data_IF_392374085413
#
_entry.id   IF_392374085413
#
_cell.length_a   1.000
_cell.length_b   1.000
_cell.length_c   1.000
_cell.angle_alpha   90.00
_cell.angle_beta   90.00
_cell.angle_gamma   90.00
#
_symmetry.space_group_name_H-M   'P 1'
#
loop_
_entity.id
_entity.type
_entity.pdbx_description
1 polymer ?
#
# COMPACT_ATOMS: atom_id res chain seq x y z
N UNK A 1 -0.73 -0.42 60.93
CA UNK A 1 -2.10 -0.31 61.02
C UNK A 1 -2.33 0.65 60.82
N UNK A 2 -3.46 1.10 59.49
CA UNK A 2 -4.25 -0.38 58.86
C UNK A 2 -4.88 0.45 57.59
N UNK A 3 -4.97 -0.15 56.52
CA UNK A 3 -5.62 -0.61 55.46
C UNK A 3 -5.97 0.07 54.04
N UNK A 4 -4.96 0.53 53.47
CA UNK A 4 -4.96 0.85 51.82
C UNK A 4 -5.64 -0.35 50.87
N UNK A 5 -7.01 -0.43 51.49
CA UNK A 5 -7.80 -1.04 50.85
C UNK A 5 -8.30 -0.29 49.52
N UNK A 6 -8.16 -0.84 48.35
CA UNK A 6 -8.95 -0.38 46.72
C UNK A 6 -10.57 0.12 47.48
N UNK A 7 -11.10 0.38 47.62
CA UNK A 7 -12.53 0.77 47.88
C UNK A 7 -13.28 0.87 46.18
N UNK A 8 -13.40 -0.07 45.84
CA UNK A 8 -14.37 -0.76 44.78
C UNK A 8 -15.70 -1.07 46.03
N UNK A 9 -16.15 0.11 45.92
CA UNK A 9 -17.74 0.60 46.02
C UNK A 9 -18.58 -0.53 45.28
N UNK A 10 -19.43 -1.82 45.42
CA UNK A 10 -20.07 -2.60 44.67
C UNK A 10 -20.92 -1.63 44.09
N UNK A 11 -21.54 -0.29 44.22
CA UNK A 11 -22.46 0.30 43.11
C UNK A 11 -21.15 0.69 42.22
N UNK A 12 -19.51 0.88 42.22
CA UNK A 12 -18.94 1.47 41.51
C UNK A 12 -18.97 0.57 40.39
N UNK A 13 -18.38 -0.82 40.79
CA UNK A 13 -18.76 -2.29 40.40
C UNK A 13 -19.95 -2.19 38.80
N UNK A 14 -21.07 -1.98 39.34
CA UNK A 14 -22.15 -2.43 39.28
C UNK A 14 -22.43 -1.08 38.13
N UNK A 15 -21.93 -0.37 38.49
CA UNK A 15 -21.74 1.30 36.90
C UNK A 15 -21.32 0.69 36.15
N UNK A 16 -19.58 -0.16 36.73
CA UNK A 16 -18.75 -0.13 35.48
C UNK A 16 -19.83 -1.15 34.36
N UNK A 17 -20.33 -2.75 34.92
CA UNK A 17 -21.14 -3.52 34.56
C UNK A 17 -22.11 -3.19 33.41
N UNK A 18 -23.09 -1.69 33.87
CA UNK A 18 -24.14 -1.04 32.89
C UNK A 18 -23.38 -0.76 32.19
N UNK A 19 -22.08 0.38 32.48
CA UNK A 19 -21.45 1.26 31.39
C UNK A 19 -20.97 -0.10 29.88
N UNK A 20 -20.50 -1.07 30.47
CA UNK A 20 -19.90 -1.92 29.72
C UNK A 20 -21.64 -2.72 28.49
N UNK A 21 -22.07 -3.16 29.63
CA UNK A 21 -23.39 -3.13 28.72
C UNK A 21 -23.87 -2.54 27.87
N UNK A 22 -23.95 -1.34 28.14
CA UNK A 22 -24.81 -0.38 27.28
C UNK A 22 -24.09 -0.32 25.83
N UNK A 23 -22.57 -0.16 26.33
CA UNK A 23 -21.54 -0.07 25.28
C UNK A 23 -21.54 -1.11 23.95
N UNK A 24 -21.61 -2.26 24.83
CA UNK A 24 -22.11 -3.54 23.53
C UNK A 24 -23.54 -3.44 22.71
N UNK A 25 -24.25 -3.21 23.63
CA UNK A 25 -25.45 -2.60 23.00
C UNK A 25 -25.68 -1.63 21.47
N UNK A 26 -25.00 -0.50 22.22
CA UNK A 26 -24.92 0.17 21.27
C UNK A 26 -23.65 -0.25 20.03
N UNK A 27 -22.81 -0.91 19.82
CA UNK A 27 -21.95 -1.44 19.07
C UNK A 27 -22.81 -2.56 17.90
N UNK A 28 -23.76 -3.36 19.03
CA UNK A 28 -24.20 -3.65 17.88
C UNK A 28 -25.51 -3.24 17.37
N UNK A 29 -25.93 -2.08 17.62
CA UNK A 29 -26.85 -1.51 17.30
C UNK A 29 -26.11 -0.86 16.05
N UNK A 30 -24.98 0.00 15.73
CA UNK A 30 -24.16 0.55 14.94
C UNK A 30 -23.59 0.12 14.33
N UNK A 31 -23.46 -1.62 14.24
CA UNK A 31 -23.52 -2.61 13.33
C UNK A 31 -24.26 -3.42 12.46
N UNK A 32 -25.28 -3.20 12.71
CA UNK A 32 -26.85 -3.15 11.85
C UNK A 32 -26.72 -2.46 11.05
N UNK A 33 -26.43 -0.93 11.24
CA UNK A 33 -26.28 0.13 10.21
C UNK A 33 -25.21 0.19 9.15
N UNK A 34 -24.22 -0.53 9.81
CA UNK A 34 -23.08 -0.31 8.56
C UNK A 34 -22.76 -1.46 7.54
N UNK A 35 -24.08 -2.39 7.20
CA UNK A 35 -23.68 -3.44 6.55
C UNK A 35 -24.69 -3.33 4.98
N UNK A 36 -25.76 -2.30 4.83
CA UNK A 36 -25.90 -1.78 4.22
C UNK A 36 -26.36 -1.23 2.50
N UNK A 37 -24.74 -0.83 1.97
CA UNK A 37 -24.54 0.26 1.23
C UNK A 37 -23.75 0.13 0.26
N UNK A 38 -23.04 -1.00 0.05
CA UNK A 38 -21.74 -1.68 -0.55
C UNK A 38 -21.80 -2.57 -1.26
N UNK A 39 -23.16 -2.44 -2.40
CA UNK A 39 -23.31 -3.72 -3.35
C UNK A 39 -23.84 -3.72 -4.77
N UNK A 40 -23.29 -2.09 -5.05
CA UNK A 40 -23.40 -1.39 -6.19
C UNK A 40 -22.88 -0.78 -7.08
N UNK A 41 -21.37 -0.61 -6.78
CA UNK A 41 -20.28 -0.23 -7.40
C UNK A 41 -19.50 -1.30 -8.34
N UNK A 42 -19.38 -2.98 -8.63
CA UNK A 42 -18.79 -3.54 -9.25
C UNK A 42 -19.22 -4.11 -10.84
N UNK A 43 -20.22 -3.44 -11.26
CA UNK A 43 -20.79 -3.85 -12.54
C UNK A 43 -20.81 -2.85 -13.38
N UNK A 44 -19.97 -1.64 -13.24
CA UNK A 44 -19.33 -0.80 -13.88
C UNK A 44 -18.30 -0.54 -14.93
N UNK A 45 -17.18 -1.07 -14.60
CA UNK A 45 -15.74 -0.62 -14.92
C UNK A 45 -15.17 -2.12 -15.71
N UNK A 46 -15.46 -3.07 -16.25
CA UNK A 46 -15.43 -4.12 -16.90
C UNK A 46 -15.81 -3.89 -18.63
N UNK A 47 -16.16 -2.34 -18.67
CA UNK A 47 -17.32 -2.30 -19.93
C UNK A 47 -16.77 -0.71 -20.87
N UNK A 48 -15.50 -0.62 -20.38
CA UNK A 48 -14.76 0.59 -21.60
C UNK A 48 -13.67 0.25 -21.29
N UNK A 49 -12.75 -0.47 -21.69
CA UNK A 49 -11.24 -0.18 -22.49
C UNK A 49 -11.42 -0.77 -23.53
N UNK A 50 -12.19 -0.32 -24.50
CA UNK A 50 -12.00 -0.41 -26.04
C UNK A 50 -10.89 0.53 -26.85
N UNK A 51 -10.13 0.70 -26.84
CA UNK A 51 -9.01 1.47 -27.03
C UNK A 51 -8.60 0.63 -28.39
N UNK A 52 -9.10 0.81 -29.20
CA UNK A 52 -8.60 0.32 -31.15
C UNK A 52 -8.12 1.33 -32.22
N UNK A 53 -6.65 1.53 -31.72
CA UNK A 53 -6.22 2.48 -33.01
C UNK A 53 -4.94 2.31 -32.49
N UNK A 54 -4.05 1.53 -32.87
CA UNK A 54 -2.83 1.85 -32.93
C UNK A 54 -2.53 0.07 -33.99
N UNK A 55 -3.11 0.69 -35.55
CA UNK A 55 -2.45 -0.30 -36.68
C UNK A 55 -1.48 0.27 -37.25
N UNK A 56 -0.36 0.48 -37.32
CA UNK A 56 0.43 0.22 -38.57
C UNK A 56 1.54 -1.12 -38.38
N UNK A 57 1.90 -1.38 -39.50
CA UNK A 57 1.98 -2.84 -39.45
C UNK A 57 3.24 -3.28 -39.28
N UNK A 58 3.06 -4.72 -38.05
CA UNK A 58 4.48 -5.38 -38.18
C UNK A 58 4.43 -6.20 -39.84
N UNK A 59 5.32 -5.85 -40.96
CA UNK A 59 5.73 -6.23 -42.24
C UNK A 59 6.35 -7.76 -41.89
N UNK A 60 5.96 -8.87 -41.73
CA UNK A 60 6.57 -9.86 -41.92
C UNK A 60 7.04 -9.35 -43.39
N UNK A 61 8.50 -9.76 -43.92
CA UNK A 61 9.21 -10.62 -44.95
C UNK A 61 10.18 -11.26 -44.36
N UNK A 62 9.67 -12.99 -44.81
CA UNK A 62 10.34 -13.82 -44.83
C UNK A 62 12.10 -13.76 -45.80
N UNK A 63 12.62 -13.74 -45.61
CA UNK A 63 14.02 -14.50 -45.85
C UNK A 63 14.53 -13.90 -46.74
N UNK A 64 16.03 -13.64 -46.87
CA UNK A 64 17.59 -13.73 -47.49
C UNK A 64 17.99 -12.52 -48.22
N UNK A 65 18.44 -11.50 -47.99
CA UNK A 65 20.03 -11.18 -48.76
C UNK A 65 20.89 -10.60 -47.73
N UNK A 66 22.47 -10.93 -48.09
CA UNK A 66 23.42 -10.60 -47.07
C UNK A 66 23.74 -9.63 -47.38
N UNK A 67 24.10 -8.55 -45.69
CA UNK A 67 24.91 -7.35 -45.41
C UNK A 67 25.59 -6.30 -46.72
N UNK A 68 25.39 -4.45 -46.16
CA UNK A 68 26.55 -4.52 -45.41
C UNK A 68 26.37 -3.62 -43.82
N UNK A 69 27.00 -3.72 -43.16
CA UNK A 69 26.83 -3.07 -42.21
C UNK A 69 27.12 -1.08 -42.26
N UNK A 70 26.04 -0.27 -42.02
CA UNK A 70 26.46 1.07 -41.44
C UNK A 70 24.53 1.55 -41.10
N UNK A 71 24.27 0.67 -40.02
CA UNK A 71 23.63 1.96 -39.05
C UNK A 71 24.42 2.21 -37.60
N UNK A 72 24.48 3.88 -38.60
CA UNK A 72 24.90 4.80 -37.35
C UNK A 72 23.95 4.42 -35.99
N UNK A 73 23.98 4.07 -34.90
CA UNK A 73 23.24 3.79 -34.18
C UNK A 73 23.09 5.58 -33.53
N UNK A 74 21.75 6.46 -34.08
CA UNK A 74 20.94 7.36 -33.65
C UNK A 74 20.48 7.29 -32.04
N UNK A 75 21.25 7.52 -31.20
CA UNK A 75 20.96 8.21 -29.70
C UNK A 75 20.26 8.20 -29.57
N UNK A 76 19.14 7.71 -29.26
CA UNK A 76 17.52 8.64 -29.46
C UNK A 76 17.58 9.09 -27.83
N UNK A 77 17.93 10.11 -27.76
CA UNK A 77 17.80 11.06 -26.75
C UNK A 77 16.43 10.74 -26.05
N UNK A 78 15.80 10.02 -24.98
CA UNK A 78 14.65 10.07 -24.32
C UNK A 78 14.58 11.94 -24.32
N UNK A 79 13.07 12.19 -24.32
CA UNK A 79 13.32 13.42 -23.18
C UNK A 79 13.60 13.60 -21.74
N UNK A 80 14.20 14.79 -21.58
CA UNK A 80 14.50 14.34 -20.07
C UNK A 80 13.31 13.56 -18.94
N UNK A 81 13.96 12.77 -18.77
CA UNK A 81 13.21 12.09 -17.53
C UNK A 81 13.96 12.95 -16.64
N UNK A 82 12.64 13.73 -15.93
CA UNK A 82 12.87 14.37 -14.51
C UNK A 82 13.28 12.74 -13.48
N UNK A 83 14.49 13.17 -13.14
CA UNK A 83 15.37 11.93 -12.07
C UNK A 83 14.99 11.74 -11.44
N UNK A 84 13.95 10.24 -11.71
CA UNK A 84 12.82 9.25 -10.52
C UNK A 84 13.81 10.06 -9.15
N UNK A 85 12.81 10.42 -8.23
CA UNK A 85 13.56 10.54 -6.94
C UNK A 85 14.06 9.23 -6.17
N UNK A 86 15.15 9.25 -5.63
CA UNK A 86 15.88 8.05 -4.87
C UNK A 86 14.38 7.67 -3.10
N UNK A 87 15.13 6.22 -3.35
CA UNK A 87 14.36 5.43 -2.23
C UNK A 87 14.07 5.77 -0.87
N UNK A 88 15.24 6.23 -0.37
CA UNK A 88 15.72 7.05 0.91
C UNK A 88 14.53 8.86 1.10
N UNK A 89 14.70 8.99 -0.29
CA UNK A 89 14.09 10.17 -0.60
C UNK A 89 12.75 10.58 -0.26
N UNK A 90 11.74 9.30 -0.92
CA UNK A 90 10.78 9.27 -0.72
C UNK A 90 10.37 8.59 0.57
N UNK A 91 11.05 7.52 1.24
CA UNK A 91 10.87 6.99 2.43
C UNK A 91 10.99 8.12 3.23
N UNK A 92 12.10 9.30 3.47
CA UNK A 92 11.79 10.59 4.37
C UNK A 92 10.70 11.55 4.30
N UNK A 93 10.67 11.57 2.88
CA UNK A 93 8.93 12.83 2.61
C UNK A 93 7.82 12.01 2.87
N UNK A 94 6.92 10.63 2.55
CA UNK A 94 6.17 9.96 2.57
C UNK A 94 6.30 8.74 4.09
N UNK A 95 6.96 8.05 3.53
CA UNK A 95 6.60 6.33 4.31
C UNK A 95 6.94 6.44 5.57
N UNK A 96 8.23 7.50 6.50
CA UNK A 96 8.93 7.39 7.65
C UNK A 96 7.66 7.51 8.77
N UNK A 97 6.68 8.91 8.39
CA UNK A 97 5.45 9.14 9.13
C UNK A 97 4.58 7.99 9.74
N UNK A 98 4.81 6.78 8.69
CA UNK A 98 4.16 5.45 9.96
C UNK A 98 4.93 4.67 10.18
N UNK A 99 5.99 4.32 9.21
CA UNK A 99 7.10 3.15 9.26
C UNK A 99 8.44 3.42 10.09
N UNK A 100 8.43 4.53 10.83
CA UNK A 100 9.63 4.84 11.83
C UNK A 100 8.99 4.75 13.08
N UNK A 101 6.87 4.48 13.28
CA UNK A 101 6.25 4.34 14.34
C UNK A 101 5.92 3.31 14.89
N UNK A 102 5.38 2.78 13.34
CA UNK A 102 4.15 1.56 13.47
C UNK A 102 3.10 2.23 13.34
N UNK A 103 2.59 3.52 12.98
CA UNK A 103 1.56 4.19 12.89
C UNK A 103 0.67 3.29 12.30
N UNK A 104 -0.66 3.31 12.81
CA UNK A 104 -1.68 2.09 11.58
C UNK A 104 -1.23 0.61 11.49
N UNK A 105 -0.59 0.36 12.22
CA UNK A 105 0.03 -1.12 12.39
C UNK A 105 1.08 -0.99 11.21
N UNK A 106 1.75 -0.42 10.82
CA UNK A 106 2.57 -0.25 9.82
C UNK A 106 4.43 -1.00 10.31
N UNK A 107 4.69 -1.83 9.48
CA UNK A 107 5.70 -3.03 10.04
C UNK A 107 7.53 -1.41 10.18
N UNK A 108 7.80 -1.77 11.45
CA UNK A 108 9.09 -0.82 11.44
C UNK A 108 9.58 -0.73 10.79
N UNK A 109 10.60 0.10 10.17
CA UNK A 109 11.78 -0.03 9.54
C UNK A 109 13.06 -0.50 10.50
N UNK A 110 13.70 -1.46 10.15
CA UNK A 110 14.75 -2.30 10.27
C UNK A 110 14.17 -3.69 11.33
N UNK A 111 12.76 -3.20 11.85
CA UNK A 111 12.36 -4.86 12.30
C UNK A 111 12.15 -5.80 11.57
N UNK A 112 13.51 -6.85 11.63
CA UNK A 112 13.40 -8.22 10.67
C UNK A 112 11.79 -9.03 10.94
N UNK A 113 12.08 -9.07 12.50
CA UNK A 113 10.81 -9.62 12.94
C UNK A 113 9.21 -9.23 12.00
N UNK A 114 8.99 -8.11 12.22
CA UNK A 114 7.64 -7.62 11.36
C UNK A 114 7.88 -7.70 9.99
N UNK A 115 9.09 -7.76 9.39
CA UNK A 115 9.22 -8.15 7.41
C UNK A 115 9.14 -9.45 7.46
N UNK A 116 9.48 -10.25 8.38
CA UNK A 116 9.52 -11.85 7.93
C UNK A 116 8.74 -12.25 7.02
N UNK A 117 7.58 -12.30 7.39
CA UNK A 117 6.17 -12.82 6.97
C UNK A 117 5.99 -12.00 5.57
N UNK A 118 6.18 -10.84 5.67
CA UNK A 118 6.29 -9.60 4.20
C UNK A 118 7.12 -9.93 3.23
N UNK A 119 8.34 -10.21 3.64
CA UNK A 119 9.38 -10.94 2.59
C UNK A 119 9.59 -12.37 2.10
N UNK A 120 8.57 -13.42 2.66
CA UNK A 120 8.30 -14.24 2.21
C UNK A 120 7.13 -14.25 1.43
N UNK A 121 6.14 -13.29 1.14
CA UNK A 121 5.43 -12.91 0.28
C UNK A 121 6.43 -12.41 -1.22
N UNK A 122 7.48 -11.74 -1.17
CA UNK A 122 8.51 -11.43 -2.47
C UNK A 122 8.48 -10.19 -2.63
N UNK A 123 9.41 -9.27 -3.08
CA UNK A 123 9.23 -7.78 -3.43
C UNK A 123 7.91 -7.53 -4.24
N UNK A 124 7.89 -7.93 -5.48
CA UNK A 124 7.10 -7.85 -6.13
C UNK A 124 5.76 -7.53 -5.47
N UNK A 125 4.89 -8.25 -4.81
CA UNK A 125 3.75 -8.12 -4.24
C UNK A 125 3.87 -7.12 -3.50
N UNK A 126 5.05 -6.56 -2.53
CA UNK A 126 5.13 -5.51 -1.20
C UNK A 126 4.94 -4.31 -2.04
N UNK A 127 5.82 -4.22 -3.53
CA UNK A 127 5.70 -3.21 -4.34
C UNK A 127 4.40 -2.79 -4.84
N UNK A 128 3.56 -3.94 -5.49
CA UNK A 128 2.36 -3.40 -5.86
C UNK A 128 1.07 -2.77 -4.85
N UNK A 129 0.98 -3.33 -3.83
CA UNK A 129 0.54 -3.00 -2.36
C UNK A 129 0.97 -2.02 -2.13
N UNK A 130 2.40 -1.59 -2.16
CA UNK A 130 2.88 -0.14 -1.47
C UNK A 130 1.85 0.80 -3.00
N UNK A 131 2.01 0.52 -3.94
CA UNK A 131 1.44 1.53 -5.25
C UNK A 131 -0.23 1.24 -5.16
N UNK A 132 -0.72 0.32 -4.87
CA UNK A 132 -2.11 0.31 -4.85
C UNK A 132 -2.68 0.82 -3.49
N UNK A 133 -2.24 0.36 -2.71
CA UNK A 133 -2.86 0.51 -1.31
C UNK A 133 -3.08 -0.75 -0.98
N UNK A 134 -3.07 -1.50 0.28
CA UNK A 134 -3.56 -2.34 0.93
C UNK A 134 -4.14 -2.23 2.36
N UNK A 135 -5.45 -2.92 2.50
CA UNK A 135 -5.83 -3.55 3.91
C UNK A 135 -5.48 -4.65 4.15
N UNK A 136 -4.84 -4.77 5.28
CA UNK A 136 -4.29 -6.05 5.78
C UNK A 136 -4.66 -6.20 7.09
N UNK A 137 -4.91 -7.55 7.58
CA UNK A 137 -4.73 -7.59 9.12
C UNK A 137 -4.22 -6.96 10.23
N UNK A 138 -3.01 -6.58 9.91
CA UNK A 138 -2.61 -5.51 10.79
C UNK A 138 -2.86 -3.95 11.18
N UNK A 139 -3.33 -3.53 9.97
CA UNK A 139 -3.42 -2.19 9.48
C UNK A 139 -3.40 -1.88 7.99
N UNK A 140 -3.55 -0.54 7.36
CA UNK A 140 -3.94 0.20 6.15
C UNK A 140 -2.66 0.69 5.90
N UNK A 141 -2.27 0.89 4.85
CA UNK A 141 -1.39 1.11 3.92
C UNK A 141 -2.29 2.42 2.67
N UNK A 142 -2.28 3.71 2.78
CA UNK A 142 -2.57 4.58 1.45
C UNK A 142 -2.01 4.03 0.30
N UNK A 143 -2.63 4.15 -0.77
CA UNK A 143 -2.04 4.45 -2.31
C UNK A 143 -0.81 5.00 -2.19
N UNK A 144 0.34 4.62 -2.44
CA UNK A 144 1.56 5.37 -2.88
C UNK A 144 2.36 5.77 -1.39
N UNK A 145 1.48 5.14 -0.33
CA UNK A 145 1.86 5.88 0.93
C UNK A 145 1.45 7.16 1.33
N UNK A 146 0.40 7.29 0.79
CA UNK A 146 -0.72 8.74 0.70
C UNK A 146 0.04 10.03 -0.04
N UNK A 147 1.34 9.66 -0.89
CA UNK A 147 1.59 10.97 -1.73
C UNK A 147 1.70 10.03 -3.17
N UNK A 148 0.10 10.76 -3.66
CA UNK A 148 -0.06 9.93 -4.72
C UNK A 148 0.24 10.75 -6.30
N UNK A 149 1.11 11.29 -6.01
CA UNK A 149 1.82 12.26 -7.07
C UNK A 149 3.09 11.63 -7.27
N UNK A 150 3.53 10.74 -6.30
CA UNK A 150 4.64 9.73 -6.77
C UNK A 150 4.41 8.66 -8.19
N UNK A 151 5.32 8.55 -8.82
CA UNK A 151 5.26 7.27 -9.73
C UNK A 151 5.27 5.78 -9.22
N UNK A 152 5.23 5.14 -9.95
CA UNK A 152 5.42 3.42 -9.75
C UNK A 152 7.02 3.39 -9.03
N UNK A 153 7.68 4.03 -9.73
CA UNK A 153 8.95 3.78 -9.64
C UNK A 153 9.75 4.48 -8.56
N UNK A 154 9.22 5.36 -8.29
CA UNK A 154 9.39 6.09 -7.10
C UNK A 154 8.84 5.29 -5.74
N UNK A 155 7.88 4.78 -6.14
CA UNK A 155 7.61 3.98 -4.57
C UNK A 155 8.46 2.49 -4.55
N UNK A 156 8.59 1.84 -5.97
CA UNK A 156 9.51 0.81 -5.70
C UNK A 156 10.88 1.61 -5.45
N UNK A 157 11.32 1.93 -5.20
CA UNK A 157 12.39 2.56 -5.00
C UNK A 157 12.45 2.84 -3.76
N UNK A 158 11.68 3.34 -2.49
CA UNK A 158 11.15 3.42 -1.41
C UNK A 158 11.28 1.97 -0.43
N UNK A 159 10.81 1.17 -1.66
CA UNK A 159 10.21 -0.67 -0.98
C UNK A 159 11.30 -0.53 -0.51
N UNK A 160 12.47 -0.63 -2.15
CA UNK A 160 13.75 -1.10 -1.84
C UNK A 160 14.44 -0.77 -1.02
N UNK A 161 14.69 0.65 -0.58
CA UNK A 161 15.37 1.51 0.45
C UNK A 161 15.24 0.62 1.93
N UNK A 162 13.76 0.62 1.79
CA UNK A 162 12.84 0.08 3.21
C UNK A 162 13.96 -1.45 3.25
N UNK A 163 13.79 -2.34 2.23
CA UNK A 163 13.51 -3.89 2.41
C UNK A 163 15.56 -3.94 2.90
N UNK A 164 16.26 -2.84 2.32
CA UNK A 164 17.93 -2.96 2.38
C UNK A 164 18.16 -2.24 3.98
N UNK A 165 17.33 -1.74 4.92
CA UNK A 165 17.63 -1.28 5.65
C UNK A 165 17.06 -2.27 7.08
N UNK A 166 16.82 -3.66 6.41
CA UNK A 166 16.59 -4.82 7.70
C UNK A 166 17.90 -5.74 8.04
#
# INVERSE_FOLDING_TARGET
MSDSGLGFSLFRFILFIVVIAISILLFELISDFGGGLIKGQVERTTSKFSQKDNTVPVFVLTENEEQPANIEIQESTSPPVMAALGGEEVYNTACIACHMTGAGGAPLLGDVSAWETRLAQGKPLLVQRAVEGYIGELGIMPAKGGRLDLSDEEVENAVTYMLDQL
#
